data_IF_737571842102
#
_entry.id   IF_737571842102
#
_cell.length_a   1.000
_cell.length_b   1.000
_cell.length_c   1.000
_cell.angle_alpha   90.00
_cell.angle_beta   90.00
_cell.angle_gamma   90.00
#
_symmetry.space_group_name_H-M   'P 1'
#
loop_
_entity.id
_entity.type
_entity.pdbx_description
1 polymer ?
#
# COMPACT_ATOMS: atom_id res chain seq x y z
N UNK A 1 -10.42 10.05 25.05
CA UNK A 1 -10.31 11.45 23.65
C UNK A 1 -11.95 10.78 22.92
N UNK A 2 -12.70 11.54 23.29
CA UNK A 2 -13.93 11.26 21.80
C UNK A 2 -13.53 10.86 20.57
N UNK A 3 -13.18 10.24 19.98
CA UNK A 3 -12.27 10.11 18.16
C UNK A 3 -13.40 10.97 17.61
N UNK A 4 -14.44 11.96 17.92
CA UNK A 4 -15.25 12.53 16.93
C UNK A 4 -14.57 14.01 16.67
N UNK A 5 -13.46 14.32 17.29
CA UNK A 5 -12.70 15.41 17.32
C UNK A 5 -11.18 15.15 16.61
N UNK A 6 -11.03 14.23 15.76
CA UNK A 6 -9.63 14.30 15.34
C UNK A 6 -9.41 15.23 14.12
N UNK A 7 -8.76 15.71 14.11
CA UNK A 7 -8.16 17.10 12.60
C UNK A 7 -7.34 15.90 11.89
N UNK A 8 -7.41 15.78 10.69
CA UNK A 8 -6.05 15.71 9.90
C UNK A 8 -6.14 17.06 9.03
N UNK A 9 -4.61 17.40 8.92
CA UNK A 9 -4.42 18.66 7.72
C UNK A 9 -3.52 18.14 7.00
N UNK A 10 -3.70 18.43 5.44
CA UNK A 10 -3.14 18.01 4.27
C UNK A 10 -2.39 19.35 4.04
N UNK A 11 -1.37 19.78 4.28
CA UNK A 11 -0.51 20.95 3.41
C UNK A 11 -0.03 20.48 2.37
N UNK A 12 -0.06 21.63 1.10
CA UNK A 12 0.61 21.81 -0.12
C UNK A 12 1.86 22.56 0.25
N UNK A 13 2.95 22.33 -0.75
CA UNK A 13 3.94 22.80 -0.79
C UNK A 13 4.57 22.94 -2.36
N UNK A 14 5.13 23.96 -2.59
CA UNK A 14 5.58 23.99 -4.21
C UNK A 14 7.27 23.43 -4.06
N UNK A 15 7.13 22.41 -5.04
CA UNK A 15 8.90 22.00 -5.13
C UNK A 15 10.03 22.60 -5.23
N UNK A 16 9.58 23.98 -5.72
CA UNK A 16 10.96 25.04 -5.41
C UNK A 16 10.91 25.45 -4.38
N UNK A 17 11.63 24.96 -3.23
CA UNK A 17 11.79 25.77 -2.02
C UNK A 17 12.19 26.97 -1.77
N UNK A 18 13.08 27.00 -2.87
CA UNK A 18 14.03 28.46 -3.55
C UNK A 18 13.36 29.58 -3.69
N UNK A 19 12.32 29.93 -3.79
CA UNK A 19 11.69 30.95 -3.88
C UNK A 19 10.38 31.21 -2.48
N UNK A 20 11.04 32.36 -1.80
CA UNK A 20 9.18 32.79 -0.67
C UNK A 20 8.73 33.00 -1.88
N UNK A 21 6.96 32.04 -1.58
CA UNK A 21 5.92 32.43 -1.81
C UNK A 21 5.10 33.72 -0.82
N UNK A 22 5.79 34.11 0.13
CA UNK A 22 5.53 35.20 0.67
C UNK A 22 6.93 35.62 1.76
N UNK A 23 7.77 36.95 1.36
CA UNK A 23 8.63 37.35 2.69
C UNK A 23 8.24 37.87 3.81
N UNK A 24 9.08 36.37 4.67
CA UNK A 24 8.63 36.25 5.64
C UNK A 24 7.92 35.03 6.73
N UNK A 25 7.55 34.29 5.55
CA UNK A 25 7.11 33.00 6.40
C UNK A 25 8.01 32.18 7.21
N UNK A 26 7.40 31.21 7.87
CA UNK A 26 7.89 30.29 8.87
C UNK A 26 8.12 29.10 8.01
N UNK A 27 7.70 29.03 6.67
CA UNK A 27 7.55 27.77 6.05
C UNK A 27 7.42 28.35 4.33
N UNK A 28 8.75 27.81 4.65
CA UNK A 28 8.91 28.33 2.43
C UNK A 28 8.44 27.47 1.79
N UNK A 29 7.41 28.22 0.74
CA UNK A 29 6.67 27.31 -0.13
C UNK A 29 5.30 26.70 0.15
N UNK A 30 4.33 26.95 1.07
CA UNK A 30 3.28 26.75 1.27
C UNK A 30 2.75 27.49 0.46
N UNK A 31 1.63 26.56 -0.05
CA UNK A 31 0.25 26.85 -1.03
C UNK A 31 -1.09 26.90 -0.35
N UNK A 32 -1.17 26.14 0.17
CA UNK A 32 -2.79 25.92 0.65
C UNK A 32 -2.93 24.57 1.80
N UNK A 33 -3.99 24.29 2.01
CA UNK A 33 -4.72 23.21 3.52
C UNK A 33 -5.10 22.63 2.70
N UNK A 34 -5.96 21.40 2.91
CA UNK A 34 -6.92 20.96 3.36
C UNK A 34 -7.35 19.69 4.23
N UNK A 35 -8.56 20.47 4.94
CA UNK A 35 -8.63 19.85 6.54
C UNK A 35 -9.99 18.63 6.35
N UNK A 36 -9.43 17.81 7.14
CA UNK A 36 -10.43 16.56 7.60
C UNK A 36 -10.80 16.54 8.91
N UNK A 37 -12.29 16.68 8.98
CA UNK A 37 -12.91 16.43 10.61
C UNK A 37 -13.18 14.79 10.71
N UNK A 38 -13.23 14.03 11.49
CA UNK A 38 -13.45 12.46 11.87
C UNK A 38 -15.07 12.56 11.55
N UNK A 39 -15.63 14.02 11.89
CA UNK A 39 -16.91 13.94 11.65
C UNK A 39 -17.39 13.68 10.33
N UNK A 40 -16.74 14.02 9.36
CA UNK A 40 -16.99 14.10 8.40
C UNK A 40 -16.75 12.57 7.27
N UNK A 41 -16.20 11.85 8.00
CA UNK A 41 -16.02 10.06 8.13
C UNK A 41 -17.02 9.68 8.61
N UNK A 42 -17.70 9.87 9.54
CA UNK A 42 -18.86 9.52 9.99
C UNK A 42 -20.13 9.31 9.37
N UNK A 43 -20.18 10.26 8.63
CA UNK A 43 -21.12 10.50 7.64
C UNK A 43 -20.95 10.28 6.28
N UNK A 44 -21.24 8.71 5.86
CA UNK A 44 -21.36 8.05 4.84
C UNK A 44 -20.66 7.64 3.50
N UNK A 45 -19.63 8.71 3.97
CA UNK A 45 -18.06 8.30 3.25
C UNK A 45 -18.04 6.64 2.77
N UNK A 46 -17.68 6.37 1.66
CA UNK A 46 -17.61 4.86 0.62
C UNK A 46 -15.88 4.66 1.00
N UNK A 47 -14.91 4.77 1.71
CA UNK A 47 -13.85 5.17 2.14
C UNK A 47 -13.49 5.63 1.15
N UNK A 48 -13.70 6.84 0.42
CA UNK A 48 -13.34 8.07 -0.47
C UNK A 48 -13.66 9.34 -0.02
N UNK A 49 -12.75 10.37 0.70
CA UNK A 49 -13.24 11.64 0.63
C UNK A 49 -12.51 12.68 -0.52
N UNK A 50 -13.20 13.86 -1.07
CA UNK A 50 -12.82 14.63 -1.80
C UNK A 50 -12.53 15.92 -0.62
N UNK A 51 -11.25 16.03 -1.02
CA UNK A 51 -11.34 17.57 -0.10
C UNK A 51 -10.70 18.95 -0.83
N UNK A 52 -11.97 20.07 -0.64
CA UNK A 52 -10.83 21.13 -1.15
C UNK A 52 -9.54 21.18 -0.38
N UNK A 53 -8.59 22.13 -1.38
CA UNK A 53 -7.02 22.97 -0.78
C UNK A 53 -7.62 24.61 -1.01
N UNK A 54 -7.55 24.74 0.23
CA UNK A 54 -7.68 26.18 0.62
C UNK A 54 -6.42 26.79 0.19
N UNK A 55 -6.55 28.13 -0.91
CA UNK A 55 -5.62 28.91 -0.40
C UNK A 55 -5.20 29.57 0.76
N UNK A 56 -4.11 29.72 1.26
CA UNK A 56 -3.45 30.32 2.62
C UNK A 56 -3.85 31.83 2.15
N UNK A 57 -4.19 32.76 1.29
CA UNK A 57 -4.35 34.21 1.20
C UNK A 57 -5.52 34.63 0.50
N UNK A 58 -6.53 33.75 -0.01
CA UNK A 58 -8.00 34.12 -0.94
C UNK A 58 -8.83 33.86 -0.61
N UNK A 59 -8.60 32.95 0.61
CA UNK A 59 -9.69 31.69 0.78
C UNK A 59 -10.89 31.28 -0.07
N UNK A 60 -10.03 31.38 -1.47
CA UNK A 60 -10.02 30.53 -2.67
C UNK A 60 -9.86 29.14 -3.00
N UNK A 61 -10.74 28.38 -3.36
CA UNK A 61 -10.39 26.62 -3.74
C UNK A 61 -9.28 26.93 -4.61
N UNK A 62 -7.97 26.85 -4.52
CA UNK A 62 -7.38 26.22 -5.19
C UNK A 62 -6.75 25.28 -6.46
N UNK A 63 -7.86 24.07 -5.78
CA UNK A 63 -8.01 22.50 -6.07
C UNK A 63 -8.39 21.60 -5.19
N UNK A 64 -8.42 20.45 -5.43
CA UNK A 64 -8.73 19.34 -4.59
C UNK A 64 -7.62 18.22 -4.11
N UNK A 65 -8.39 17.31 -3.14
CA UNK A 65 -6.98 16.11 -2.78
C UNK A 65 -8.57 15.01 -2.43
N UNK A 66 -7.88 13.74 -2.97
CA UNK A 66 -8.57 13.11 -2.67
C UNK A 66 -7.91 12.08 -1.93
N UNK A 67 -8.91 11.85 -0.84
CA UNK A 67 -8.02 10.35 0.19
C UNK A 67 -8.76 9.39 0.60
N UNK A 68 -8.09 8.30 -0.01
CA UNK A 68 -9.29 7.11 0.21
C UNK A 68 -8.68 6.49 1.85
N UNK A 69 -9.47 6.82 2.59
CA UNK A 69 -9.42 6.18 3.86
C UNK A 69 -10.12 4.79 4.66
N UNK A 70 -9.65 3.92 5.55
CA UNK A 70 -9.83 3.30 6.68
C UNK A 70 -9.70 3.43 7.95
N UNK A 71 -11.55 3.35 8.51
CA UNK A 71 -11.71 2.99 9.83
C UNK A 71 -11.46 1.59 10.40
N UNK A 72 -10.73 1.89 11.28
CA UNK A 72 -10.81 0.46 12.07
C UNK A 72 -10.97 1.06 13.60
N UNK A 73 -12.26 0.11 13.57
CA UNK A 73 -12.93 0.37 15.02
C UNK A 73 -12.25 -0.71 15.81
N UNK A 74 -12.54 -1.13 17.00
CA UNK A 74 -11.99 -2.19 17.84
C UNK A 74 -12.81 -3.39 17.72
N UNK A 75 -12.56 -4.54 17.48
CA UNK A 75 -13.57 -5.44 18.30
C UNK A 75 -14.26 -5.60 19.13
N UNK A 76 -15.74 -5.30 19.16
CA UNK A 76 -16.63 -5.68 20.63
C UNK A 76 -16.27 -6.96 21.35
N UNK A 77 -16.72 -6.83 22.64
CA UNK A 77 -16.00 -7.39 23.58
C UNK A 77 -14.67 -7.61 23.55
N UNK A 78 -13.94 -7.11 22.94
CA UNK A 78 -11.98 -7.61 22.84
C UNK A 78 -11.62 -6.14 23.60
N UNK A 79 -10.61 -6.11 24.59
CA UNK A 79 -9.79 -4.61 25.35
C UNK A 79 -8.49 -4.65 24.52
N UNK A 80 -8.49 -4.19 23.28
CA UNK A 80 -7.04 -4.19 22.59
C UNK A 80 -6.70 -2.78 23.50
N UNK A 81 -6.19 -3.01 24.62
CA UNK A 81 -5.33 -2.07 25.07
C UNK A 81 -3.71 -2.38 25.29
N UNK A 82 -3.03 -1.92 24.21
CA UNK A 82 -1.87 -2.23 23.76
C UNK A 82 -0.75 -2.22 24.66
N UNK A 83 -1.17 -2.95 26.37
CA UNK A 83 -0.64 -2.86 27.68
C UNK A 83 0.42 -4.27 27.07
N UNK A 84 0.34 -5.35 27.26
CA UNK A 84 1.42 -6.62 26.35
C UNK A 84 2.36 -6.10 25.72
N UNK A 85 2.15 -4.78 24.65
CA UNK A 85 2.96 -3.81 23.93
C UNK A 85 4.74 -4.75 24.73
N UNK A 86 4.76 -5.73 23.56
CA UNK A 86 6.81 -6.06 23.79
C UNK A 86 7.48 -4.68 23.53
N UNK A 87 7.10 -3.76 23.16
CA UNK A 87 8.11 -2.43 22.75
C UNK A 87 8.95 -2.19 23.66
N UNK A 88 9.08 -2.63 24.85
CA UNK A 88 10.21 -2.86 25.89
C UNK A 88 10.37 -3.92 26.28
N UNK A 89 10.66 -4.84 26.06
CA UNK A 89 10.75 -6.02 26.06
C UNK A 89 12.24 -6.80 25.13
N UNK A 90 12.57 -5.78 24.13
CA UNK A 90 13.72 -6.25 22.98
C UNK A 90 14.77 -5.41 24.25
N UNK A 91 15.21 -6.43 24.96
CA UNK A 91 16.37 -6.30 25.24
C UNK A 91 17.57 -5.99 24.23
N UNK A 92 18.42 -4.99 24.35
CA UNK A 92 19.41 -4.60 23.10
C UNK A 92 20.02 -6.25 22.88
N UNK A 93 19.98 -6.19 21.82
CA UNK A 93 20.49 -7.50 21.17
C UNK A 93 21.20 -7.49 19.86
N UNK A 94 22.06 -7.82 19.28
CA UNK A 94 22.99 -7.82 17.87
C UNK A 94 21.69 -7.44 16.68
N UNK A 95 22.06 -6.64 15.88
CA UNK A 95 21.06 -6.29 15.08
C UNK A 95 20.90 -7.33 13.79
N UNK A 96 19.45 -7.94 14.02
CA UNK A 96 19.29 -9.07 12.91
C UNK A 96 18.97 -8.77 11.77
N UNK A 97 19.74 -9.17 10.73
CA UNK A 97 19.14 -9.07 9.54
C UNK A 97 18.36 -9.77 9.01
N UNK A 98 17.05 -9.02 8.59
CA UNK A 98 15.23 -9.43 8.10
C UNK A 98 15.90 -9.42 6.46
N UNK A 99 15.27 -10.41 6.46
CA UNK A 99 14.80 -10.30 4.64
C UNK A 99 13.54 -9.73 4.34
N UNK A 100 13.87 -8.57 4.32
CA UNK A 100 12.19 -7.67 3.91
C UNK A 100 11.45 -8.32 2.54
N UNK A 101 10.49 -9.28 2.50
CA UNK A 101 9.76 -9.84 1.57
C UNK A 101 10.26 -10.75 0.90
N UNK A 102 11.40 -11.31 1.88
CA UNK A 102 12.63 -12.54 1.40
C UNK A 102 14.20 -10.97 0.77
N UNK A 103 14.43 -11.80 -0.19
CA UNK A 103 15.53 -11.11 -0.79
C UNK A 103 15.22 -10.41 -2.35
N UNK A 104 13.75 -10.26 -3.03
CA UNK A 104 13.32 -9.85 -3.47
C UNK A 104 12.79 -7.92 -4.02
N UNK A 105 13.14 -7.21 -5.07
CA UNK A 105 12.82 -5.79 -4.99
C UNK A 105 11.53 -5.55 -6.20
N UNK A 106 10.75 -4.94 -5.70
CA UNK A 106 9.03 -4.35 -6.53
C UNK A 106 9.33 -4.00 -7.70
N UNK A 107 10.47 -3.72 -7.98
CA UNK A 107 10.46 -2.12 -8.99
C UNK A 107 11.63 -2.11 -9.70
N UNK A 108 12.71 -2.75 -9.46
CA UNK A 108 13.77 -2.65 -10.50
C UNK A 108 13.93 -4.07 -11.67
N UNK A 109 13.42 -4.53 -12.77
CA UNK A 109 13.47 -5.78 -13.56
C UNK A 109 15.19 -5.66 -14.26
N UNK A 110 16.26 -4.75 -13.44
CA UNK A 110 17.58 -4.79 -13.92
C UNK A 110 18.68 -5.81 -12.92
N UNK A 111 17.90 -5.08 -11.66
CA UNK A 111 18.63 -5.71 -10.10
C UNK A 111 18.27 -7.32 -9.47
N UNK A 112 16.75 -7.52 -10.00
CA UNK A 112 16.65 -8.54 -8.63
C UNK A 112 16.34 -9.51 -9.67
N UNK A 113 17.24 -10.38 -9.38
CA UNK A 113 16.54 -11.40 -10.13
C UNK A 113 15.83 -12.99 -9.76
N UNK A 114 14.78 -12.13 -8.44
CA UNK A 114 13.74 -12.72 -7.43
C UNK A 114 13.09 -11.75 -7.06
N UNK A 115 11.64 -12.48 -7.28
CA UNK A 115 10.59 -11.52 -6.77
C UNK A 115 10.51 -11.52 -5.38
N UNK A 116 9.83 -10.45 -4.74
CA UNK A 116 9.56 -10.48 -3.83
C UNK A 116 8.07 -11.76 -2.93
N UNK A 117 7.68 -11.52 -1.79
CA UNK A 117 7.20 -12.53 -1.62
C UNK A 117 6.50 -14.16 -1.86
N UNK A 118 8.02 -14.58 -2.47
CA UNK A 118 7.74 -15.97 -3.36
C UNK A 118 8.71 -16.52 -2.42
N UNK A 119 8.46 -17.94 -2.03
CA UNK A 119 9.64 -19.33 -1.93
C UNK A 119 10.91 -18.56 -2.36
N UNK A 120 10.90 -18.26 -3.39
CA UNK A 120 12.31 -18.37 -4.44
C UNK A 120 12.83 -17.47 -3.65
N UNK A 121 12.10 -15.88 -3.15
CA UNK A 121 13.12 -14.93 -2.38
C UNK A 121 13.39 -15.12 -0.92
N UNK A 122 12.72 -15.78 -0.58
CA UNK A 122 12.41 -16.44 0.79
C UNK A 122 13.98 -17.23 1.03
N UNK A 123 14.08 -18.54 0.50
CA UNK A 123 14.65 -19.42 -0.06
C UNK A 123 16.44 -18.30 -0.04
N UNK A 124 16.34 -17.65 -0.58
CA UNK A 124 17.39 -16.60 -1.33
C UNK A 124 18.16 -15.99 0.06
N UNK A 125 16.88 -15.46 0.34
CA UNK A 125 17.04 -14.49 1.93
C UNK A 125 18.25 -15.42 2.72
N UNK A 126 17.24 -16.48 3.19
CA UNK A 126 17.67 -17.43 3.94
C UNK A 126 19.42 -18.17 3.71
N UNK A 127 19.73 -18.44 2.25
CA UNK A 127 20.86 -18.59 1.63
C UNK A 127 22.14 -17.93 2.15
N UNK A 128 21.85 -16.69 2.12
CA UNK A 128 22.43 -15.44 2.07
C UNK A 128 22.80 -15.40 4.22
N UNK A 129 22.24 -15.73 4.81
CA UNK A 129 22.09 -15.80 6.06
C UNK A 129 21.52 -14.83 6.45
N UNK A 130 20.06 -14.39 6.22
CA UNK A 130 19.05 -13.69 6.71
C UNK A 130 18.51 -14.13 8.39
N UNK A 131 18.27 -13.82 9.13
CA UNK A 131 17.95 -14.39 10.59
C UNK A 131 16.64 -14.64 10.62
N UNK A 132 15.98 -13.73 9.81
CA UNK A 132 14.18 -13.58 9.64
C UNK A 132 13.70 -13.34 8.61
N UNK A 133 12.66 -13.73 7.75
CA UNK A 133 12.19 -13.60 6.59
C UNK A 133 10.76 -12.23 7.16
N UNK A 134 10.57 -11.13 7.01
CA UNK A 134 9.30 -10.49 6.77
C UNK A 134 8.77 -10.43 5.40
N UNK A 135 7.30 -11.02 5.02
CA UNK A 135 6.32 -11.23 4.14
C UNK A 135 4.92 -10.66 4.93
N UNK A 136 4.06 -9.73 4.27
CA UNK A 136 2.83 -9.62 3.95
C UNK A 136 1.87 -10.60 3.94
N UNK A 137 0.85 -10.71 4.80
CA UNK A 137 -0.29 -12.18 4.36
C UNK A 137 -2.01 -11.28 4.11
N UNK A 138 -2.31 -11.39 3.40
CA UNK A 138 -3.68 -11.70 3.07
C UNK A 138 -4.72 -11.99 3.38
N UNK A 139 -6.10 -12.36 2.87
CA UNK A 139 -6.72 -13.41 3.25
C UNK A 139 -8.02 -13.10 1.87
N UNK A 140 -7.81 -14.06 1.29
CA UNK A 140 -8.73 -14.72 -0.10
C UNK A 140 -10.29 -14.21 0.10
N UNK A 141 -10.83 -14.43 -1.09
CA UNK A 141 -12.26 -14.50 -0.71
C UNK A 141 -13.19 -15.57 0.00
N UNK A 142 -12.41 -16.94 -0.06
CA UNK A 142 -12.50 -17.90 0.97
C UNK A 142 -12.30 -17.91 1.86
N UNK A 143 -11.12 -17.06 2.67
CA UNK A 143 -10.47 -16.63 3.77
C UNK A 143 -9.21 -17.40 3.81
N UNK A 144 -9.03 -18.17 3.05
CA UNK A 144 -7.46 -18.43 2.81
C UNK A 144 -5.70 -17.75 2.89
N UNK A 145 -5.62 -17.62 3.84
CA UNK A 145 -4.12 -17.03 3.79
C UNK A 145 -3.56 -17.02 2.46
N UNK A 146 -2.63 -16.11 2.24
CA UNK A 146 -1.78 -16.02 1.18
C UNK A 146 -0.61 -14.61 1.29
N UNK A 147 0.24 -14.97 0.93
CA UNK A 147 1.52 -13.97 0.89
C UNK A 147 1.40 -12.88 -0.33
N UNK A 148 0.83 -11.65 0.01
CA UNK A 148 1.06 -10.87 -0.90
C UNK A 148 0.99 -9.60 -0.52
N UNK A 149 1.33 -8.73 -1.13
CA UNK A 149 1.87 -6.84 -0.19
C UNK A 149 -0.19 -6.21 -0.79
N UNK A 150 0.33 -5.68 -2.02
CA UNK A 150 -0.88 -5.10 -2.25
C UNK A 150 -1.87 -5.19 -1.90
N UNK A 151 -3.65 -4.69 -2.19
CA UNK A 151 -4.47 -4.62 -1.03
C UNK A 151 -5.33 -5.09 -2.93
N UNK A 152 -4.81 -4.83 -3.79
CA UNK A 152 -5.54 -5.23 -5.25
C UNK A 152 -4.47 -5.50 -6.08
N UNK A 153 -5.11 -6.28 -7.37
CA UNK A 153 -4.41 -6.89 -8.49
C UNK A 153 -4.90 -6.61 -9.18
N UNK A 154 -3.60 -6.81 -10.74
CA UNK A 154 -4.65 -6.38 -12.00
C UNK A 154 -5.16 -7.49 -12.79
N UNK A 155 -5.99 -7.29 -13.70
CA UNK A 155 -6.52 -8.83 -13.97
C UNK A 155 -6.69 -8.56 -15.74
N UNK A 156 -5.70 -9.08 -16.72
CA UNK A 156 -5.80 -8.62 -18.28
C UNK A 156 -7.31 -9.44 -18.55
N UNK A 157 -8.08 -8.77 -18.99
CA UNK A 157 -8.71 -9.37 -19.71
C UNK A 157 -8.41 -9.73 -21.57
N UNK A 158 -8.31 -10.84 -22.10
CA UNK A 158 -7.89 -11.00 -23.38
C UNK A 158 -9.23 -11.31 -24.69
N UNK A 159 -9.78 -10.32 -24.53
CA UNK A 159 -10.62 -9.91 -25.76
C UNK A 159 -10.72 -10.89 -26.70
N UNK A 160 -11.45 -11.69 -27.35
CA UNK A 160 -11.41 -12.58 -28.04
C UNK A 160 -11.65 -12.32 -30.06
N UNK A 161 -11.36 -10.87 -30.01
CA UNK A 161 -11.29 -10.28 -31.85
C UNK A 161 -10.63 -9.03 -31.58
N UNK A 162 -9.60 -8.36 -30.60
CA UNK A 162 -8.99 -7.13 -31.10
C UNK A 162 -7.37 -7.85 -30.19
N UNK A 163 -6.34 -7.67 -31.27
CA UNK A 163 -5.19 -8.05 -30.39
C UNK A 163 -4.70 -7.43 -29.71
N UNK A 164 -4.87 -5.84 -29.37
CA UNK A 164 -4.00 -4.63 -29.36
C UNK A 164 -4.63 -3.86 -28.07
N UNK A 165 -5.45 -4.35 -27.62
CA UNK A 165 -6.10 -3.76 -26.82
C UNK A 165 -6.21 -4.93 -25.12
N UNK A 166 -5.48 -5.07 -24.41
CA UNK A 166 -5.77 -5.85 -23.13
C UNK A 166 -5.84 -5.06 -21.85
N UNK A 167 -7.02 -4.80 -22.24
CA UNK A 167 -7.46 -3.95 -20.66
C UNK A 167 -7.19 -4.23 -19.57
N UNK A 168 -6.50 -3.67 -18.24
CA UNK A 168 -5.94 -4.07 -17.19
C UNK A 168 -7.40 -3.51 -16.16
N UNK A 169 -7.76 -4.41 -15.38
CA UNK A 169 -8.93 -4.14 -14.35
C UNK A 169 -8.33 -4.24 -12.84
N UNK A 170 -8.18 -3.68 -12.42
CA UNK A 170 -7.61 -3.48 -10.94
C UNK A 170 -9.21 -3.70 -9.93
N UNK A 171 -8.44 -5.19 -9.54
CA UNK A 171 -9.65 -5.95 -8.40
C UNK A 171 -9.05 -6.39 -6.61
N UNK A 172 -9.70 -5.58 -5.97
CA UNK A 172 -8.95 -6.23 -4.75
C UNK A 172 -8.90 -7.72 -4.26
N UNK A 173 -7.81 -8.11 -4.10
CA UNK A 173 -7.43 -9.15 -3.45
C UNK A 173 -8.03 -10.52 -2.99
N UNK A 174 -9.22 -9.60 -2.17
CA UNK A 174 -9.88 -10.18 -1.10
C UNK A 174 -11.30 -10.53 -1.62
N UNK A 175 -11.60 -9.76 -2.89
CA UNK A 175 -12.36 -10.12 -4.19
C UNK A 175 -11.88 -11.47 -4.74
N UNK A 176 -11.03 -12.05 -4.70
CA UNK A 176 -10.82 -13.40 -5.44
C UNK A 176 -10.40 -14.06 -4.63
N UNK A 177 -11.28 -15.77 -5.33
CA UNK A 177 -11.02 -17.27 -4.18
C UNK A 177 -9.55 -17.52 -4.46
N UNK A 178 -8.57 -18.20 -3.40
CA UNK A 178 -7.41 -19.03 -4.10
C UNK A 178 -7.53 -19.21 -5.08
N UNK A 179 -8.52 -20.49 -5.71
CA UNK A 179 -7.99 -20.88 -6.92
C UNK A 179 -7.84 -19.90 -7.77
N UNK A 180 -9.06 -19.02 -8.27
CA UNK A 180 -8.75 -17.22 -8.94
C UNK A 180 -6.87 -16.77 -8.97
N UNK A 181 -6.70 -16.46 -7.72
CA UNK A 181 -5.80 -15.89 -7.38
C UNK A 181 -4.26 -16.64 -7.77
N UNK A 182 -4.40 -18.05 -7.57
CA UNK A 182 -3.41 -19.44 -8.78
C UNK A 182 -3.64 -18.92 -9.90
N UNK A 183 -4.45 -18.69 -11.03
CA UNK A 183 -4.50 -18.88 -11.81
C UNK A 183 -4.01 -17.74 -12.54
N UNK A 184 -3.91 -16.33 -11.51
CA UNK A 184 -3.41 -14.83 -11.99
C UNK A 184 -1.87 -15.23 -12.60
N UNK A 185 -1.71 -14.70 -13.58
CA UNK A 185 -0.45 -14.50 -14.11
C UNK A 185 0.06 -12.93 -13.86
N UNK A 186 0.12 -12.87 -12.33
CA UNK A 186 0.41 -11.49 -11.50
C UNK A 186 1.33 -11.25 -12.16
N UNK A 187 1.60 -9.69 -12.80
CA UNK A 187 2.25 -8.57 -13.14
C UNK A 187 1.83 -8.00 -12.75
N UNK A 188 3.13 -6.89 -12.51
CA UNK A 188 3.26 -5.71 -11.08
C UNK A 188 2.62 -4.43 -12.01
N UNK A 189 1.88 -3.35 -11.89
CA UNK A 189 1.28 -2.27 -12.63
C UNK A 189 2.44 -1.48 -12.66
N UNK A 190 3.56 -1.22 -12.25
CA UNK A 190 4.68 -0.18 -12.27
C UNK A 190 5.84 -1.22 -13.23
N UNK A 191 6.19 -2.49 -13.31
CA UNK A 191 6.30 -3.27 -14.45
C UNK A 191 5.36 -3.04 -15.67
N UNK A 192 4.44 -3.16 -16.00
CA UNK A 192 3.44 -3.26 -17.17
C UNK A 192 3.50 -2.07 -17.77
N UNK A 193 3.96 -0.66 -17.31
CA UNK A 193 4.13 0.51 -17.76
C UNK A 193 5.58 0.91 -18.22
N UNK A 194 6.51 -0.18 -18.30
CA UNK A 194 7.91 -0.24 -18.40
C UNK A 194 8.31 -0.94 -19.35
N UNK A 195 7.65 -2.00 -19.77
CA UNK A 195 7.92 -3.00 -20.74
C UNK A 195 6.77 -4.01 -21.18
N UNK A 196 6.58 -3.66 -22.62
CA UNK A 196 5.57 -4.63 -23.55
C UNK A 196 5.81 -6.14 -24.14
N UNK A 197 7.07 -5.89 -23.47
CA UNK A 197 7.88 -7.17 -23.87
C UNK A 197 8.86 -8.26 -23.28
N UNK A 198 8.53 -9.39 -22.65
CA UNK A 198 9.43 -10.71 -21.64
C UNK A 198 9.22 -10.50 -20.63
N UNK A 199 8.45 -11.84 -20.18
CA UNK A 199 8.86 -12.32 -18.89
C UNK A 199 7.39 -13.11 -18.51
N UNK A 200 7.01 -13.94 -18.84
CA UNK A 200 6.18 -15.01 -17.87
C UNK A 200 6.35 -15.75 -17.01
N UNK A 201 6.07 -15.14 -15.95
CA UNK A 201 6.22 -16.03 -14.78
C UNK A 201 5.22 -15.89 -13.92
N UNK A 202 4.77 -17.23 -13.86
CA UNK A 202 3.98 -17.54 -12.73
C UNK A 202 4.34 -17.50 -11.59
N UNK A 203 3.54 -16.59 -10.44
CA UNK A 203 3.63 -16.66 -8.96
C UNK A 203 2.75 -18.10 -8.70
N UNK A 204 3.17 -19.08 -7.81
CA UNK A 204 2.06 -19.77 -7.11
C UNK A 204 2.12 -19.14 -5.57
N UNK A 205 0.87 -18.75 -5.26
CA UNK A 205 0.71 -18.74 -4.17
C UNK A 205 0.79 -19.80 -3.10
N UNK A 206 1.30 -20.04 -2.58
CA UNK A 206 1.64 -21.03 -1.08
C UNK A 206 0.66 -20.93 -0.51
N UNK A 207 -0.39 -22.13 -0.32
CA UNK A 207 -0.61 -22.24 1.37
C UNK A 207 -0.09 -23.62 1.76
N UNK A 208 0.53 -23.00 3.24
CA UNK A 208 0.81 -24.14 3.94
C UNK A 208 0.23 -24.66 4.46
N UNK A 209 0.12 -25.57 4.18
CA UNK A 209 -0.44 -26.81 5.13
C UNK A 209 0.32 -26.95 6.50
N UNK A 210 -0.59 -27.30 7.52
CA UNK A 210 -0.11 -27.76 9.05
C UNK A 210 0.36 -29.05 8.97
#
# INVERSE_FOLDING_TARGET
MEPDNLELIFDFFEEELGVAVVQGDALPGHVGSACLLSSTIVDKSSGVITLPIMSRNSRQTIGKVKVDYIVIKPLDGFVCDMSPSLSKCWKPRMALDVGHRGAGNSTSATLAKVRENTIASFKNAASHGAAFIEFDVHLSKDHIPIVYHDLTCCIAMKKKLDKDSSELFEIPVKELTFEQLQLLKLAHVAALKVNADKGKYSIRIFQQSA
#
